data_IF_800492174584
#
_entry.id   IF_800492174584
#
_cell.length_a   1.000
_cell.length_b   1.000
_cell.length_c   1.000
_cell.angle_alpha   90.00
_cell.angle_beta   90.00
_cell.angle_gamma   90.00
#
_symmetry.space_group_name_H-M   'P 1'
#
loop_
_entity.id
_entity.type
_entity.pdbx_description
1 polymer ?
#
# COMPACT_ATOMS: atom_id res chain seq x y z
N UNK A 1 12.71 -0.65 -40.46
CA UNK A 1 11.84 -1.09 -40.61
C UNK A 1 11.26 -2.23 -40.74
N UNK A 2 11.00 -3.29 -39.71
CA UNK A 2 10.68 -4.47 -40.08
C UNK A 2 9.41 -4.56 -39.70
N UNK A 3 8.66 -5.60 -40.47
CA UNK A 3 6.97 -5.93 -39.61
C UNK A 3 6.91 -6.14 -38.40
N UNK A 4 6.11 -5.64 -37.93
CA UNK A 4 5.51 -7.28 -36.88
C UNK A 4 4.90 -7.72 -37.24
N UNK A 5 5.19 -9.54 -37.09
CA UNK A 5 4.81 -10.82 -37.45
C UNK A 5 3.49 -11.16 -36.58
N UNK A 6 2.22 -11.73 -37.06
CA UNK A 6 1.83 -12.64 -36.22
C UNK A 6 1.05 -12.72 -35.29
N UNK A 7 -0.32 -12.18 -35.39
CA UNK A 7 -1.41 -12.74 -34.49
C UNK A 7 -1.16 -14.10 -33.82
N UNK A 8 -1.02 -13.79 -32.73
CA UNK A 8 -1.17 -15.43 -31.85
C UNK A 8 -3.08 -15.14 -32.12
N UNK A 9 -3.76 -16.35 -32.51
CA UNK A 9 -4.73 -16.51 -32.56
C UNK A 9 -6.17 -16.43 -30.69
N UNK A 10 -6.76 -16.03 -31.28
CA UNK A 10 -8.36 -15.72 -30.14
C UNK A 10 -8.57 -16.37 -29.12
N UNK A 11 -7.92 -16.25 -27.87
CA UNK A 11 -8.14 -17.17 -27.00
C UNK A 11 -9.22 -16.08 -26.67
N UNK A 12 -10.48 -16.78 -26.02
CA UNK A 12 -11.90 -16.19 -26.04
C UNK A 12 -11.72 -15.23 -24.61
N UNK A 13 -12.21 -14.28 -24.94
CA UNK A 13 -12.30 -13.02 -24.13
C UNK A 13 -13.55 -13.39 -23.35
N UNK A 14 -13.50 -14.29 -22.11
CA UNK A 14 -14.41 -14.73 -21.38
C UNK A 14 -14.51 -14.87 -19.96
N UNK A 15 -14.24 -13.46 -19.50
CA UNK A 15 -15.32 -12.94 -18.40
C UNK A 15 -14.78 -13.80 -16.99
N UNK A 16 -13.68 -13.11 -17.07
CA UNK A 16 -13.53 -12.75 -15.22
C UNK A 16 -14.53 -12.10 -14.60
N UNK A 17 -15.72 -11.15 -15.49
CA UNK A 17 -16.31 -9.73 -14.56
C UNK A 17 -17.67 -10.61 -14.33
N UNK A 18 -18.26 -11.57 -14.14
CA UNK A 18 -19.51 -12.20 -13.80
C UNK A 18 -20.03 -12.30 -12.26
N UNK A 19 -19.29 -11.20 -11.66
CA UNK A 19 -19.20 -11.59 -9.68
C UNK A 19 -19.79 -10.57 -9.12
N UNK A 20 -20.05 -9.40 -10.35
CA UNK A 20 -20.54 -7.69 -9.74
C UNK A 20 -21.98 -7.38 -10.48
N UNK A 21 -22.71 -8.90 -11.43
CA UNK A 21 -24.02 -8.41 -11.54
C UNK A 21 -24.34 -10.08 -11.87
N UNK A 22 -25.22 -10.19 -10.70
CA UNK A 22 -25.95 -11.30 -10.83
C UNK A 22 -27.31 -10.65 -11.42
N UNK A 23 -27.47 -11.15 -12.47
CA UNK A 23 -28.78 -10.89 -13.93
C UNK A 23 -29.51 -11.62 -13.22
N UNK A 24 -30.00 -12.39 -12.05
CA UNK A 24 -31.26 -13.35 -11.94
C UNK A 24 -31.81 -12.40 -10.30
N UNK A 25 -31.83 -11.08 -10.23
CA UNK A 25 -32.85 -10.19 -9.61
C UNK A 25 -32.70 -10.38 -8.11
N UNK A 26 -31.25 -10.60 -7.69
CA UNK A 26 -31.10 -10.86 -6.32
C UNK A 26 -30.65 -9.66 -5.74
N UNK A 27 -31.57 -8.88 -4.78
CA UNK A 27 -32.08 -7.09 -4.31
C UNK A 27 -30.16 -7.67 -3.63
N UNK A 28 -29.36 -6.74 -4.53
CA UNK A 28 -28.20 -6.04 -3.62
C UNK A 28 -28.61 -5.57 -2.68
N UNK A 29 -28.20 -5.79 -1.74
CA UNK A 29 -28.20 -5.46 -0.12
C UNK A 29 -28.20 -4.03 -0.35
N UNK A 30 -29.26 -2.92 -0.11
CA UNK A 30 -28.89 -1.28 -0.14
C UNK A 30 -28.14 -0.74 0.77
N UNK A 31 -27.22 -1.06 1.08
CA UNK A 31 -26.34 -0.56 2.02
C UNK A 31 -24.94 -0.36 1.21
N UNK A 32 -24.82 0.91 0.29
CA UNK A 32 -23.20 1.17 -0.29
C UNK A 32 -22.25 0.93 0.49
N UNK A 33 -21.92 0.81 1.84
CA UNK A 33 -21.05 1.09 2.58
C UNK A 33 -20.79 -0.77 2.46
N UNK A 34 -21.12 -1.77 2.24
CA UNK A 34 -20.90 -3.10 2.29
C UNK A 34 -19.72 -3.30 1.28
N UNK A 35 -19.97 -2.48 0.07
CA UNK A 35 -18.58 -2.54 -1.57
C UNK A 35 -17.40 -2.45 -0.54
N UNK A 36 -17.14 -1.61 0.41
CA UNK A 36 -15.54 -1.27 1.63
C UNK A 36 -15.53 -2.37 2.48
N UNK A 37 -16.39 -3.55 2.25
CA UNK A 37 -16.10 -4.72 3.39
C UNK A 37 -14.97 -5.81 3.02
N UNK A 38 -14.00 -6.56 3.39
CA UNK A 38 -13.41 -6.97 3.27
C UNK A 38 -13.24 -8.50 3.39
N UNK A 39 -14.65 -8.97 3.47
CA UNK A 39 -14.56 -10.06 4.37
C UNK A 39 -13.84 -11.31 3.30
N UNK A 40 -13.11 -12.17 4.27
CA UNK A 40 -12.64 -13.58 3.80
C UNK A 40 -11.79 -13.16 2.84
N UNK A 41 -11.13 -11.68 2.78
CA UNK A 41 -9.86 -11.61 2.15
C UNK A 41 -8.70 -11.79 3.21
N UNK A 42 -7.23 -12.25 2.35
CA UNK A 42 -6.20 -11.60 3.22
C UNK A 42 -5.33 -10.70 2.98
N UNK A 43 -5.16 -9.92 3.83
CA UNK A 43 -4.38 -8.72 3.56
C UNK A 43 -2.97 -8.56 4.26
N UNK A 44 -1.66 -8.20 3.20
CA UNK A 44 -0.48 -8.30 4.01
C UNK A 44 -0.22 -6.92 3.81
N UNK A 45 0.29 -6.46 5.19
CA UNK A 45 0.59 -5.20 5.44
C UNK A 45 2.37 -4.62 5.85
N UNK A 46 2.83 -4.70 5.17
CA UNK A 46 4.57 -3.90 5.33
C UNK A 46 4.41 -2.67 6.19
N UNK A 47 5.79 -2.84 7.22
CA UNK A 47 5.81 -1.72 8.01
C UNK A 47 4.65 -1.33 9.15
N UNK A 48 4.30 -2.64 9.44
CA UNK A 48 2.84 -2.68 10.38
C UNK A 48 3.12 -2.24 11.63
N UNK A 49 4.65 -1.95 12.12
CA UNK A 49 4.84 -2.06 13.57
C UNK A 49 4.45 -0.31 14.33
N UNK A 50 4.05 0.54 13.11
CA UNK A 50 3.79 1.86 14.38
C UNK A 50 3.06 2.46 12.83
N UNK A 51 2.30 3.97 13.05
CA UNK A 51 1.92 4.99 12.27
C UNK A 51 1.04 4.22 11.14
N UNK A 52 1.33 4.58 9.86
CA UNK A 52 0.34 4.46 9.00
C UNK A 52 0.05 2.93 8.66
N UNK A 53 0.97 2.05 8.50
CA UNK A 53 0.94 0.33 9.08
C UNK A 53 -0.06 -0.03 10.06
N UNK A 54 0.58 0.16 11.23
CA UNK A 54 -0.83 -0.40 11.97
C UNK A 54 -1.69 0.48 12.56
N UNK A 55 -2.38 1.27 11.85
CA UNK A 55 -3.94 1.89 11.59
C UNK A 55 -4.34 1.17 10.56
N UNK A 56 -3.76 1.22 9.18
CA UNK A 56 -4.09 0.02 8.21
C UNK A 56 -4.73 -0.99 8.67
N UNK A 57 -3.49 -2.13 9.44
CA UNK A 57 -3.87 -3.64 9.59
C UNK A 57 -5.27 -3.37 11.03
N UNK A 58 -5.43 -2.63 11.83
CA UNK A 58 -6.41 -2.42 12.63
C UNK A 58 -7.73 -1.84 11.60
N UNK A 59 -7.64 -0.93 10.67
CA UNK A 59 -8.78 -0.68 9.46
C UNK A 59 -9.55 -2.04 8.96
N UNK A 60 -8.38 -2.51 8.17
CA UNK A 60 -8.63 -3.76 7.43
C UNK A 60 -9.03 -5.13 8.04
N UNK A 61 -8.23 -5.24 9.64
CA UNK A 61 -9.02 -6.20 10.25
C UNK A 61 -10.57 -6.23 10.28
N UNK A 62 -11.00 -4.72 11.10
CA UNK A 62 -11.84 -4.04 11.16
C UNK A 62 -13.43 -4.42 9.82
N UNK A 63 -12.64 -4.17 8.91
CA UNK A 63 -13.39 -4.16 7.70
C UNK A 63 -13.76 -5.73 7.09
N UNK A 64 -12.99 -6.78 7.94
CA UNK A 64 -13.29 -8.44 8.04
C UNK A 64 -12.11 -9.26 7.33
N UNK A 65 -10.54 -8.42 6.62
CA UNK A 65 -10.00 -9.31 6.38
C UNK A 65 -9.06 -9.99 7.42
N UNK A 66 -8.86 -11.35 7.22
CA UNK A 66 -7.66 -11.73 7.85
C UNK A 66 -5.95 -11.10 7.51
N UNK A 67 -5.34 -10.53 8.41
CA UNK A 67 -4.19 -9.85 8.11
C UNK A 67 -2.92 -10.28 9.13
N UNK A 68 -2.02 -10.37 7.77
CA UNK A 68 -0.24 -10.48 8.13
C UNK A 68 0.49 -9.00 8.10
N UNK A 69 0.59 -9.20 9.81
CA UNK A 69 1.68 -7.83 9.72
C UNK A 69 3.30 -8.03 9.96
N UNK A 70 3.55 -7.37 9.11
CA UNK A 70 4.96 -7.21 8.45
C UNK A 70 5.78 -6.37 9.10
N UNK A 71 6.56 -6.38 9.80
CA UNK A 71 7.97 -5.47 10.21
C UNK A 71 9.11 -6.00 10.95
N UNK A 72 10.15 -5.56 11.15
CA UNK A 72 11.53 -6.23 11.85
C UNK A 72 11.68 -5.74 13.64
N UNK A 73 10.39 -5.19 13.75
CA UNK A 73 9.98 -4.80 15.58
C UNK A 73 9.37 -6.46 15.95
N UNK A 74 9.79 -7.39 16.23
CA UNK A 74 8.53 -8.54 16.50
C UNK A 74 7.92 -8.26 17.76
N UNK A 75 8.11 -7.45 18.55
CA UNK A 75 7.63 -7.18 19.78
C UNK A 75 6.72 -6.24 19.67
N UNK A 76 6.50 -5.22 18.52
CA UNK A 76 5.41 -4.37 18.90
C UNK A 76 4.46 -5.08 17.40
N UNK A 77 4.77 -6.09 16.45
CA UNK A 77 3.87 -6.95 15.54
C UNK A 77 3.14 -7.79 16.73
N UNK A 78 3.83 -8.93 17.77
CA UNK A 78 2.88 -9.32 18.78
C UNK A 78 1.68 -8.92 19.46
N UNK A 79 2.23 -7.31 19.92
CA UNK A 79 1.46 -6.24 20.20
C UNK A 79 0.07 -6.53 19.32
N UNK A 80 0.80 -5.48 18.39
CA UNK A 80 -0.51 -5.34 17.41
C UNK A 80 -1.49 -6.59 17.59
N UNK A 81 -1.05 -7.49 16.96
CA UNK A 81 -1.39 -8.92 16.74
C UNK A 81 -2.31 -9.34 17.94
N UNK A 82 -1.57 -9.11 19.12
CA UNK A 82 -2.53 -8.88 20.43
C UNK A 82 -3.80 -8.46 20.53
N UNK A 83 -4.08 -7.16 20.47
CA UNK A 83 -5.09 -6.07 20.10
C UNK A 83 -6.03 -6.67 19.25
N UNK A 84 -5.47 -6.74 18.05
CA UNK A 84 -6.36 -7.08 16.64
C UNK A 84 -6.93 -8.68 17.40
N UNK A 85 -6.26 -9.75 17.64
CA UNK A 85 -6.77 -11.17 18.22
C UNK A 85 -8.33 -10.59 19.34
N UNK A 86 -7.81 -10.01 20.59
CA UNK A 86 -8.75 -9.33 21.54
C UNK A 86 -9.94 -8.97 20.43
N UNK A 87 -10.19 -8.31 19.44
CA UNK A 87 -11.08 -7.34 18.67
C UNK A 87 -12.25 -8.50 17.90
N UNK A 88 -11.57 -9.89 17.56
CA UNK A 88 -12.04 -10.76 17.78
C UNK A 88 -11.38 -11.30 15.92
N UNK A 89 -10.53 -10.15 15.80
CA UNK A 89 -9.65 -10.60 13.85
C UNK A 89 -8.40 -11.74 13.56
N UNK A 90 -8.52 -12.40 12.63
CA UNK A 90 -7.27 -12.73 12.67
C UNK A 90 -6.04 -12.60 12.03
N UNK A 91 -5.33 -12.70 12.90
CA UNK A 91 -4.23 -11.79 12.84
C UNK A 91 -3.01 -12.90 13.01
N UNK A 92 -1.67 -12.67 11.82
CA UNK A 92 -0.43 -12.66 12.17
C UNK A 92 0.72 -11.93 12.13
N UNK A 93 1.52 -12.18 13.11
CA UNK A 93 2.82 -11.52 12.74
C UNK A 93 4.04 -12.45 12.42
N UNK A 94 4.71 -11.32 11.03
CA UNK A 94 5.68 -12.08 10.77
C UNK A 94 6.80 -11.09 11.08
N UNK A 95 7.78 -11.35 11.82
CA UNK A 95 9.13 -10.46 11.39
C UNK A 95 10.09 -10.63 10.75
N UNK A 96 10.50 -9.51 9.66
CA UNK A 96 10.80 -10.11 8.65
C UNK A 96 11.33 -8.09 8.53
N UNK A 97 13.35 -8.61 7.58
CA UNK A 97 13.57 -6.97 7.19
C UNK A 97 13.11 -7.29 5.75
N UNK A 98 12.00 -5.96 4.88
CA UNK A 98 11.47 -6.16 3.52
C UNK A 98 12.58 -5.79 2.67
N UNK A 99 13.74 -5.40 3.21
CA UNK A 99 15.54 -5.76 2.50
C UNK A 99 15.94 -7.29 1.94
N UNK A 100 15.45 -8.30 3.41
CA UNK A 100 15.94 -9.51 2.63
C UNK A 100 15.12 -10.48 1.39
N UNK A 101 15.31 -10.21 0.32
CA UNK A 101 14.31 -10.66 -0.58
C UNK A 101 14.00 -12.02 -0.79
N UNK A 102 15.67 -13.01 -0.18
CA UNK A 102 15.97 -14.38 0.14
C UNK A 102 14.36 -15.00 1.20
N UNK A 103 14.20 -14.20 1.94
CA UNK A 103 13.33 -14.79 3.12
C UNK A 103 12.01 -14.40 2.82
N UNK A 104 11.33 -13.72 1.62
CA UNK A 104 10.26 -13.47 1.17
C UNK A 104 9.39 -14.95 1.02
N UNK A 105 10.03 -15.59 -0.11
CA UNK A 105 9.04 -16.90 -0.02
C UNK A 105 8.64 -17.66 1.02
N UNK A 106 9.38 -17.70 1.58
CA UNK A 106 9.48 -18.63 3.07
C UNK A 106 8.11 -17.76 3.79
N UNK A 107 8.14 -16.28 3.79
CA UNK A 107 8.09 -15.04 4.85
C UNK A 107 5.66 -15.64 3.71
N UNK A 108 6.06 -16.17 2.83
CA UNK A 108 4.49 -15.73 2.22
C UNK A 108 4.41 -17.24 2.44
N UNK A 109 4.86 -18.34 2.42
CA UNK A 109 4.02 -19.78 2.91
C UNK A 109 3.77 -19.66 3.93
N UNK A 110 4.40 -19.15 4.94
CA UNK A 110 3.54 -19.39 6.43
C UNK A 110 2.76 -18.27 6.15
N UNK A 111 2.07 -17.31 5.90
CA UNK A 111 0.99 -16.58 5.26
C UNK A 111 0.15 -17.41 4.79
N UNK A 112 0.74 -18.40 3.95
CA UNK A 112 -0.41 -18.88 2.61
C UNK A 112 -0.96 -19.93 3.89
N UNK A 113 -0.27 -20.60 4.42
CA UNK A 113 -0.06 -21.78 5.42
C UNK A 113 -1.59 -21.48 6.63
N UNK A 114 -0.94 -20.14 7.42
CA UNK A 114 -2.50 -19.58 8.54
C UNK A 114 -3.16 -19.00 7.59
N UNK A 115 -3.10 -17.99 6.98
CA UNK A 115 -4.44 -17.45 6.54
C UNK A 115 -4.73 -17.52 5.38
N UNK A 116 -4.31 -18.39 4.42
CA UNK A 116 -4.36 -18.70 2.93
C UNK A 116 -3.70 -17.53 2.18
N UNK A 117 -3.92 -17.68 0.45
CA UNK A 117 -3.74 -16.86 0.00
C UNK A 117 -4.10 -14.95 -0.20
N UNK A 118 -2.90 -14.32 -0.55
CA UNK A 118 -2.77 -12.94 -0.08
C UNK A 118 -4.09 -12.51 -1.15
N UNK A 119 -4.76 -11.87 -1.06
CA UNK A 119 -5.32 -11.04 -2.16
C UNK A 119 -4.83 -9.55 -2.15
N UNK A 120 -4.32 -9.18 -0.66
CA UNK A 120 -4.40 -7.51 -0.72
C UNK A 120 -2.52 -7.80 0.14
N UNK A 121 -1.88 -6.26 -0.63
CA UNK A 121 -0.89 -6.53 -0.39
C UNK A 121 -0.63 -4.74 -0.36
N UNK A 122 -0.62 -4.40 0.79
CA UNK A 122 -0.06 -3.00 1.13
C UNK A 122 1.85 -2.81 1.04
N UNK A 123 2.35 -1.89 0.40
CA UNK A 123 3.82 -2.13 0.51
C UNK A 123 3.49 -0.59 0.87
N UNK A 124 3.76 -0.49 2.57
CA UNK A 124 3.55 0.91 3.16
C UNK A 124 5.25 1.34 3.92
N UNK A 125 5.96 -0.24 4.01
CA UNK A 125 7.64 0.08 4.71
C UNK A 125 7.85 1.52 4.31
N UNK A 126 8.96 1.90 4.73
CA UNK A 126 9.29 2.97 4.00
C UNK A 126 10.28 3.45 5.19
N UNK A 127 11.58 4.37 4.88
CA UNK A 127 11.95 5.28 5.68
C UNK A 127 12.33 6.78 5.06
N UNK A 128 12.38 7.95 6.05
CA UNK A 128 12.99 9.30 5.34
C UNK A 128 14.15 9.63 5.64
N UNK A 129 14.81 9.85 5.18
CA UNK A 129 16.16 10.30 5.55
C UNK A 129 16.47 12.39 4.93
N UNK A 130 16.31 12.79 6.15
CA UNK A 130 16.70 14.26 5.73
C UNK A 130 18.17 14.75 5.88
N UNK A 131 18.43 15.11 4.36
CA UNK A 131 19.27 16.12 4.65
C UNK A 131 20.02 16.84 3.13
N UNK A 132 20.72 18.04 3.63
CA UNK A 132 21.37 18.44 1.75
C UNK A 132 21.78 17.50 0.84
N UNK A 133 21.56 17.51 -0.41
CA UNK A 133 21.93 16.61 -1.34
C UNK A 133 22.99 16.75 -1.48
N UNK A 134 24.17 18.11 -1.13
CA UNK A 134 25.87 17.79 -1.71
C UNK A 134 26.30 17.35 -0.49
N UNK A 135 25.96 17.04 1.03
CA UNK A 135 25.80 15.99 1.68
C UNK A 135 25.80 15.21 1.69
N UNK A 136 24.76 14.19 1.50
CA UNK A 136 24.14 12.97 1.06
C UNK A 136 25.09 12.15 0.81
N UNK A 137 24.95 10.88 1.68
CA UNK A 137 25.91 9.69 1.05
C UNK A 137 25.26 8.73 -0.10
N UNK A 138 25.98 8.49 -0.72
CA UNK A 138 25.66 7.27 -1.90
C UNK A 138 25.09 6.12 -0.63
N UNK A 139 25.41 5.98 -0.29
CA UNK A 139 24.59 4.59 1.22
C UNK A 139 23.31 5.22 1.56
N UNK A 140 23.12 6.53 2.20
CA UNK A 140 21.62 6.88 2.10
C UNK A 140 20.97 6.95 0.92
N UNK A 141 21.18 7.42 0.43
CA UNK A 141 20.60 7.28 -1.31
C UNK A 141 19.83 5.68 -1.50
N UNK A 142 20.91 4.86 -1.50
CA UNK A 142 20.73 3.29 -1.36
C UNK A 142 19.76 2.72 -0.63
N UNK A 143 19.97 2.81 1.06
CA UNK A 143 19.12 2.91 1.91
C UNK A 143 17.75 3.13 1.52
N UNK A 144 17.69 4.50 0.89
CA UNK A 144 15.92 4.81 0.83
C UNK A 144 15.37 4.12 -0.54
N UNK A 145 16.25 3.58 -1.30
CA UNK A 145 15.98 2.81 -2.40
C UNK A 145 15.51 1.49 -2.42
N UNK A 146 16.30 0.89 -1.48
CA UNK A 146 16.35 -0.37 -1.22
C UNK A 146 14.99 -1.00 -0.16
N UNK A 147 14.40 0.09 0.49
CA UNK A 147 13.34 0.16 1.27
C UNK A 147 12.04 0.60 0.66
N UNK A 148 12.36 1.64 0.46
CA UNK A 148 10.72 2.26 -0.33
C UNK A 148 10.96 1.85 -1.67
N UNK A 149 11.44 1.55 -2.58
CA UNK A 149 10.88 1.19 -3.76
C UNK A 149 11.79 -0.81 -4.22
N UNK A 150 12.97 -1.06 -4.04
CA UNK A 150 12.84 -2.39 -4.09
C UNK A 150 12.40 -3.47 -3.62
N UNK A 151 12.23 -3.01 -2.40
CA UNK A 151 11.15 -4.35 -1.37
C UNK A 151 10.10 -3.91 -2.12
N UNK A 152 9.26 -2.97 -2.13
CA UNK A 152 7.97 -3.01 -3.02
C UNK A 152 7.76 -3.75 -4.18
N UNK A 153 9.33 -3.53 -5.09
CA UNK A 153 9.14 -4.32 -6.33
C UNK A 153 8.60 -6.28 -6.11
N UNK A 154 9.76 -6.28 -5.21
CA UNK A 154 9.75 -7.48 -4.82
C UNK A 154 8.60 -8.75 -4.23
N UNK A 155 8.45 -7.75 -2.99
CA UNK A 155 6.95 -7.80 -2.12
C UNK A 155 6.05 -8.53 -3.64
N UNK A 156 6.08 -6.77 -4.32
CA UNK A 156 4.65 -6.60 -5.56
C UNK A 156 5.09 -7.93 -6.49
N UNK A 157 5.73 -8.74 -6.57
CA UNK A 157 6.18 -9.83 -7.70
C UNK A 157 5.75 -10.83 -7.03
N UNK A 158 6.32 -10.94 -5.72
CA UNK A 158 6.24 -12.65 -5.03
C UNK A 158 4.54 -12.74 -4.76
N UNK A 159 3.87 -11.44 -4.22
CA UNK A 159 2.24 -11.56 -3.82
C UNK A 159 1.54 -11.70 -5.32
N UNK A 160 2.00 -11.37 -6.23
CA UNK A 160 1.71 -11.65 -7.84
C UNK A 160 1.59 -12.63 -8.16
N UNK A 161 2.89 -13.69 -8.07
CA UNK A 161 3.11 -14.98 -8.85
C UNK A 161 1.74 -15.80 -8.12
N UNK A 162 1.06 -15.55 -6.49
CA UNK A 162 1.17 -16.61 -5.79
C UNK A 162 -0.42 -15.98 -5.85
N UNK A 163 -1.17 -14.84 -6.66
CA UNK A 163 -2.08 -14.52 -6.68
C UNK A 163 -2.72 -15.27 -8.29
N UNK A 164 -1.50 -15.24 -9.15
CA UNK A 164 -1.74 -15.57 -10.47
C UNK A 164 -2.21 -17.19 -10.32
N UNK A 165 -1.23 -17.89 -9.24
CA UNK A 165 -1.08 -19.54 -9.27
C UNK A 165 -2.59 -19.82 -8.51
N UNK A 166 -3.08 -19.40 -7.63
CA UNK A 166 -3.90 -19.46 -7.23
C UNK A 166 -5.27 -19.11 -7.95
N UNK A 167 -4.99 -18.64 -9.42
CA UNK A 167 -6.10 -17.87 -10.19
C UNK A 167 -7.28 -16.92 -9.16
N UNK A 168 -6.42 -15.90 -8.16
CA UNK A 168 -7.16 -15.30 -7.24
C UNK A 168 -7.21 -13.70 -7.85
N UNK A 169 -7.86 -12.83 -7.74
CA UNK A 169 -8.15 -11.77 -8.15
C UNK A 169 -7.29 -11.12 -7.03
N UNK A 170 -6.44 -9.65 -7.39
CA UNK A 170 -5.71 -9.29 -6.24
C UNK A 170 -5.85 -7.45 -6.09
N UNK A 171 -4.99 -6.88 -5.34
CA UNK A 171 -5.31 -5.99 -4.82
C UNK A 171 -3.65 -5.31 -4.22
N UNK A 172 -2.49 -4.95 -4.82
CA UNK A 172 -1.47 -3.82 -4.41
C UNK A 172 -1.96 -2.23 -4.26
N UNK A 173 -1.79 -1.96 -3.33
CA UNK A 173 -1.51 -0.51 -2.42
C UNK A 173 -0.06 -0.18 -2.06
N UNK A 174 0.46 0.78 -2.74
CA UNK A 174 1.77 1.37 -2.75
C UNK A 174 1.63 2.62 -1.76
N UNK A 175 1.94 2.73 -0.47
CA UNK A 175 2.27 3.90 0.19
C UNK A 175 3.51 4.85 -0.36
N UNK A 176 3.14 5.88 -1.34
CA UNK A 176 3.74 6.69 -1.85
C UNK A 176 4.36 8.45 -0.62
N UNK A 177 3.88 9.21 -1.10
CA UNK A 177 4.23 10.31 -0.29
C UNK A 177 3.59 11.96 -1.61
N UNK A 178 2.86 12.68 -0.94
CA UNK A 178 2.73 13.77 -1.72
C UNK A 178 4.70 14.47 -2.00
N UNK A 179 5.37 14.02 -1.48
CA UNK A 179 6.63 14.10 -1.65
C UNK A 179 7.41 13.29 -3.37
N UNK A 180 6.40 12.30 -4.28
CA UNK A 180 6.50 11.80 -4.69
C UNK A 180 5.65 12.86 -6.40
N UNK A 181 4.78 13.35 -5.91
CA UNK A 181 4.12 14.46 -6.42
C UNK A 181 4.75 16.10 -6.96
N UNK A 182 5.42 16.26 -5.50
CA UNK A 182 5.93 17.39 -5.59
C UNK A 182 7.30 17.27 -5.00
N UNK A 183 8.34 18.16 -4.47
CA UNK A 183 9.49 18.22 -4.02
C UNK A 183 9.64 19.64 -2.73
N UNK A 184 10.83 18.75 -1.76
CA UNK A 184 10.72 19.98 -1.14
C UNK A 184 12.29 19.36 -0.58
N UNK A 185 13.17 20.79 0.07
CA UNK A 185 14.67 20.56 0.27
C UNK A 185 14.85 19.63 1.12
N UNK A 186 15.92 18.86 0.69
CA UNK A 186 16.14 17.82 1.50
C UNK A 186 15.72 16.44 1.58
N UNK A 187 14.99 16.23 0.76
CA UNK A 187 14.15 15.10 0.40
C UNK A 187 14.43 14.42 -1.12
N UNK A 188 15.62 15.04 -1.41
CA UNK A 188 15.88 14.17 -3.01
C UNK A 188 15.98 12.98 -2.94
N UNK A 189 16.62 12.10 -1.77
CA UNK A 189 16.62 10.11 -2.11
C UNK A 189 15.49 9.98 -1.84
N UNK A 190 14.31 9.95 -0.41
CA UNK A 190 13.44 9.82 -0.23
C UNK A 190 12.32 10.03 -1.53
N UNK A 191 11.75 11.64 -2.01
CA UNK A 191 11.17 11.86 -2.76
C UNK A 191 11.38 11.08 -3.99
N UNK A 192 12.73 10.81 -4.86
CA UNK A 192 12.47 10.35 -5.75
C UNK A 192 12.51 8.83 -5.66
N UNK A 193 12.44 8.45 -4.13
CA UNK A 193 12.53 6.63 -4.53
C UNK A 193 10.77 6.40 -4.83
N UNK A 194 10.07 7.31 -3.73
CA UNK A 194 8.58 7.36 -4.11
C UNK A 194 7.78 7.92 -5.24
N UNK A 195 8.71 8.42 -6.10
CA UNK A 195 8.04 8.99 -7.10
C UNK A 195 8.75 7.95 -8.37
N UNK A 196 9.41 7.28 -8.17
CA UNK A 196 9.83 5.71 -8.92
C UNK A 196 8.58 4.74 -8.58
N UNK A 197 8.35 4.74 -7.06
CA UNK A 197 7.24 3.86 -6.62
C UNK A 197 5.70 4.18 -7.03
N UNK A 198 5.69 5.66 -7.69
CA UNK A 198 4.46 5.98 -8.45
C UNK A 198 4.09 5.67 -9.66
N UNK A 199 5.64 5.25 -10.34
CA UNK A 199 5.67 5.01 -11.67
C UNK A 199 5.39 3.38 -11.80
N UNK A 200 6.28 2.91 -10.80
CA UNK A 200 5.96 1.39 -10.53
C UNK A 200 4.17 0.86 -10.71
N UNK A 201 3.56 1.62 -10.04
CA UNK A 201 2.48 1.35 -9.67
C UNK A 201 1.39 1.37 -11.20
N UNK A 202 2.31 2.54 -12.17
CA UNK A 202 1.49 2.48 -13.05
C UNK A 202 2.03 1.29 -13.94
N UNK A 203 3.14 1.19 -13.65
CA UNK A 203 3.42 -0.33 -14.83
C UNK A 203 3.06 -1.47 -14.47
N UNK A 204 2.48 -1.73 -13.37
CA UNK A 204 1.93 -3.35 -12.67
C UNK A 204 0.65 -2.69 -12.93
N UNK A 205 0.29 -1.56 -12.68
CA UNK A 205 -1.54 -1.71 -13.48
C UNK A 205 -1.58 -2.04 -14.51
N UNK A 206 -0.85 -1.28 -15.80
CA UNK A 206 -0.94 -2.42 -16.57
C UNK A 206 -0.55 -3.57 -17.34
N UNK A 207 0.02 -4.23 -16.48
CA UNK A 207 0.98 -5.59 -16.75
C UNK A 207 -0.17 -6.84 -15.97
N UNK A 208 -0.61 -6.31 -15.30
CA UNK A 208 -1.20 -6.99 -13.82
C UNK A 208 -2.64 -7.49 -14.03
N UNK A 209 -3.34 -6.34 -15.39
CA UNK A 209 -4.63 -6.46 -15.39
C UNK A 209 -5.24 -7.35 -16.17
N UNK A 210 -4.64 -7.89 -16.95
CA UNK A 210 -4.80 -9.19 -17.74
C UNK A 210 -5.02 -10.70 -16.17
N UNK A 211 -4.34 -10.32 -15.51
CA UNK A 211 -4.57 -11.31 -14.16
C UNK A 211 -5.48 -11.06 -13.04
N UNK A 212 -6.75 -9.97 -13.62
CA UNK A 212 -7.60 -8.99 -12.79
C UNK A 212 -6.36 -8.64 -11.12
N UNK A 213 -5.51 -8.46 -11.18
CA UNK A 213 -4.61 -7.58 -9.85
C UNK A 213 -4.61 -6.38 -10.48
N UNK A 214 -5.74 -5.08 -9.27
CA UNK A 214 -5.24 -4.41 -9.47
C UNK A 214 -4.16 -3.41 -8.99
N UNK A 215 -3.23 -2.43 -9.23
CA UNK A 215 -2.15 -1.73 -8.26
C UNK A 215 -2.64 -0.32 -8.54
N UNK A 216 -2.78 0.22 -7.02
CA UNK A 216 -3.03 1.80 -7.38
C UNK A 216 -1.88 2.06 -5.95
N UNK A 217 -1.63 4.05 -5.82
CA UNK A 217 -1.11 4.16 -5.06
C UNK A 217 -1.49 5.19 -4.03
N UNK A 218 -1.40 5.09 -2.80
CA UNK A 218 -1.95 6.15 -1.80
C UNK A 218 -0.55 6.95 -0.99
N UNK A 219 -0.88 8.61 -1.61
CA UNK A 219 -0.03 9.47 -1.65
C UNK A 219 -0.17 10.29 -0.11
N UNK A 220 0.27 9.85 1.15
CA UNK A 220 -0.10 11.04 2.10
C UNK A 220 0.45 12.13 1.95
N UNK A 221 0.21 13.19 2.63
CA UNK A 221 0.42 14.51 3.15
C UNK A 221 1.57 14.35 5.02
N UNK A 222 1.17 15.13 4.90
CA UNK A 222 1.97 15.23 6.68
C UNK A 222 1.25 14.52 7.19
N UNK A 223 1.20 13.30 7.82
CA UNK A 223 0.84 12.80 9.03
C UNK A 223 1.50 12.48 10.46
N UNK A 224 1.18 12.89 11.56
CA UNK A 224 2.33 12.41 12.80
C UNK A 224 1.92 10.84 12.76
N UNK A 225 3.86 10.52 12.73
CA UNK A 225 4.22 9.26 12.90
C UNK A 225 5.73 8.58 13.43
N UNK A 226 5.90 8.10 14.21
CA UNK A 226 7.41 8.26 14.88
C UNK A 226 8.06 8.75 13.81
N UNK A 227 8.81 8.44 12.58
CA UNK A 227 8.87 8.72 11.18
C UNK A 227 9.25 10.24 11.83
N UNK A 228 8.23 11.49 11.89
CA UNK A 228 8.12 12.55 11.71
C UNK A 228 8.00 13.37 13.08
N UNK A 229 7.24 12.47 13.88
CA UNK A 229 6.44 13.12 15.35
C UNK A 229 7.31 14.34 15.89
N UNK A 230 8.49 14.34 16.18
CA UNK A 230 9.59 15.17 16.79
C UNK A 230 9.87 16.37 16.08
N UNK A 231 9.56 16.22 14.81
CA UNK A 231 9.72 17.88 13.95
C UNK A 231 8.44 18.50 13.75
N UNK A 232 7.16 17.47 13.20
CA UNK A 232 5.96 18.30 13.27
C UNK A 232 4.87 18.32 14.28
N UNK A 233 5.99 18.14 15.74
CA UNK A 233 5.33 18.62 16.84
C UNK A 233 6.03 19.96 17.47
N UNK A 234 7.55 19.77 16.85
CA UNK A 234 8.30 21.74 17.26
C UNK A 234 7.49 22.58 16.70
N UNK A 235 8.19 23.62 17.44
CA UNK A 235 7.56 25.14 17.21
C UNK A 235 7.97 25.39 15.29
N UNK A 236 8.87 24.81 15.11
CA UNK A 236 8.99 24.93 13.40
C UNK A 236 8.09 24.39 12.59
N UNK A 237 7.79 22.66 12.92
CA UNK A 237 7.21 21.90 12.34
C UNK A 237 5.67 22.58 12.34
N UNK A 238 5.00 23.08 13.73
CA UNK A 238 3.95 24.03 14.23
C UNK A 238 4.09 25.00 12.85
N UNK A 239 4.78 26.23 12.92
CA UNK A 239 4.54 26.97 11.88
C UNK A 239 4.46 26.42 10.32
N UNK A 240 5.57 25.62 9.91
CA UNK A 240 5.17 25.06 8.46
C UNK A 240 3.92 24.23 8.27
N UNK A 241 3.06 23.60 9.20
CA UNK A 241 1.68 23.15 8.66
C UNK A 241 0.55 24.30 9.08
N UNK A 242 1.06 25.18 10.15
CA UNK A 242 0.06 26.92 9.80
C UNK A 242 -0.17 27.27 8.35
N UNK A 243 0.95 26.85 7.30
CA UNK A 243 1.02 27.79 6.17
C UNK A 243 0.63 26.89 4.88
N UNK A 244 0.26 25.44 5.63
CA UNK A 244 -0.10 24.21 4.43
C UNK A 244 -1.61 25.22 4.46
N UNK A 245 -2.55 24.63 2.96
CA UNK A 245 -3.76 24.89 2.68
C UNK A 245 -4.77 23.94 4.10
N UNK A 246 -4.47 22.72 5.22
CA UNK A 246 -4.74 22.51 5.44
C UNK A 246 -5.19 22.80 7.31
N UNK A 247 -3.99 23.34 7.14
CA UNK A 247 -3.43 23.91 8.96
C UNK A 247 -3.70 23.21 10.03
N UNK A 248 -3.07 21.87 9.31
CA UNK A 248 -3.04 20.95 10.42
C UNK A 248 -1.83 19.62 9.61
N UNK A 249 -1.33 18.49 10.41
CA UNK A 249 -1.25 17.54 9.86
C UNK A 249 -2.54 16.69 9.69
N UNK A 250 -2.92 15.58 9.01
CA UNK A 250 -3.70 14.64 8.66
C UNK A 250 -3.59 13.95 10.19
N UNK A 251 -4.95 13.26 10.60
CA UNK A 251 -5.29 12.36 11.28
C UNK A 251 -5.12 10.67 10.23
N UNK A 252 -4.71 9.44 11.18
CA UNK A 252 -4.03 8.60 10.45
C UNK A 252 -5.37 7.90 9.73
N UNK A 253 -6.53 7.58 10.66
CA UNK A 253 -7.98 7.48 10.31
C UNK A 253 -8.09 8.09 8.61
N UNK A 254 -8.43 9.36 9.16
CA UNK A 254 -7.98 9.78 7.37
C UNK A 254 -7.79 9.19 6.10
N UNK A 255 -6.61 8.35 6.63
CA UNK A 255 -5.88 7.32 5.43
C UNK A 255 -6.74 6.08 5.19
N UNK A 256 -7.88 5.89 6.47
CA UNK A 256 -8.67 4.66 6.16
C UNK A 256 -9.96 4.48 4.98
N UNK A 257 -10.17 5.47 4.73
CA UNK A 257 -11.34 5.31 4.05
C UNK A 257 -10.83 5.52 2.71
N UNK A 258 -9.88 6.16 1.70
CA UNK A 258 -8.64 6.25 0.97
C UNK A 258 -8.62 4.28 0.37
N UNK A 259 -8.02 4.23 2.10
CA UNK A 259 -7.35 2.63 1.82
C UNK A 259 -8.13 1.64 2.01
N UNK A 260 -9.37 1.79 2.33
CA UNK A 260 -10.35 0.69 1.94
C UNK A 260 -11.53 0.86 0.68
N UNK A 261 -11.43 1.85 0.10
CA UNK A 261 -11.41 2.43 -1.49
C UNK A 261 -10.65 1.25 -2.21
N UNK A 262 -9.20 1.56 -2.16
CA UNK A 262 -8.59 0.98 -3.38
C UNK A 262 -8.79 -0.69 -2.71
N UNK A 263 -8.28 -0.77 -1.33
CA UNK A 263 -8.64 -2.54 -1.49
C UNK A 263 -10.07 -3.34 -1.40
N UNK A 264 -10.94 -2.40 -1.86
CA UNK A 264 -12.05 -3.21 -1.36
C UNK A 264 -12.87 -3.70 -3.03
N UNK A 265 -13.65 -3.92 -3.32
CA UNK A 265 -15.03 -4.28 -4.45
C UNK A 265 -15.05 -2.43 -4.58
N UNK A 266 -15.35 -1.40 -3.94
CA UNK A 266 -15.78 -0.10 -4.22
C UNK A 266 -14.86 0.47 -4.80
N UNK A 267 -13.67 0.19 -5.04
CA UNK A 267 -12.64 0.35 -6.31
C UNK A 267 -11.97 -0.63 -7.29
N UNK A 268 -13.74 -1.52 -7.80
CA UNK A 268 -13.16 -2.24 -8.17
C UNK A 268 -12.76 -1.98 -9.98
N UNK A 269 -13.15 -0.88 -10.38
CA UNK A 269 -12.90 0.06 -11.53
C UNK A 269 -11.64 1.00 -11.57
N UNK A 270 -10.81 0.61 -9.86
CA UNK A 270 -9.74 2.01 -10.13
C UNK A 270 -8.42 1.18 -10.26
N UNK A 271 -7.57 1.36 -11.25
CA UNK A 271 -6.67 0.61 -11.38
C UNK A 271 -5.64 1.75 -12.11
N UNK A 272 -4.07 2.03 -11.45
CA UNK A 272 -2.88 2.53 -11.90
C UNK A 272 -3.27 4.04 -10.71
N UNK A 273 -4.00 4.44 -10.25
CA UNK A 273 -4.16 6.00 -9.79
C UNK A 273 -3.42 5.96 -8.70
N UNK A 274 -2.47 7.38 -8.51
CA UNK A 274 -1.73 7.44 -7.33
C UNK A 274 -2.79 8.55 -6.39
N UNK A 275 -4.17 8.06 -5.18
CA UNK A 275 -4.65 8.90 -4.95
C UNK A 275 -3.31 9.62 -3.67
N UNK A 276 -3.47 11.20 -4.08
CA UNK A 276 -3.40 12.00 -2.62
C UNK A 276 -3.80 12.17 -1.42
N UNK A 277 -3.95 12.14 -0.26
CA UNK A 277 -4.75 12.53 0.77
C UNK A 277 -3.99 13.87 1.79
N UNK A 278 -4.05 14.60 1.51
CA UNK A 278 -2.89 15.94 2.15
C UNK A 278 -3.40 17.12 2.09
N UNK A 279 -4.82 17.27 2.37
CA UNK A 279 -5.28 18.54 3.09
C UNK A 279 -5.25 19.33 1.72
N UNK A 280 -4.91 19.15 0.18
CA UNK A 280 -4.51 19.86 -1.10
C UNK A 280 -2.85 20.68 -1.05
N UNK A 281 -2.37 19.85 0.05
CA UNK A 281 -0.77 20.53 0.06
C UNK A 281 -0.30 20.54 -1.30
N UNK A 282 0.10 19.70 -2.21
CA UNK A 282 0.41 18.92 -3.10
C UNK A 282 -0.27 19.66 -4.34
N UNK A 283 -1.54 20.45 -4.17
CA UNK A 283 -2.22 21.58 -5.19
C UNK A 283 -1.67 23.05 -4.93
N UNK A 284 -1.63 23.12 -3.50
CA UNK A 284 -1.14 24.65 -3.35
C UNK A 284 0.30 25.40 -4.55
N UNK A 285 -0.44 26.06 -5.15
CA UNK A 285 0.55 26.89 -5.70
C UNK A 285 1.69 27.54 -4.43
N UNK A 286 2.77 27.50 -4.55
CA UNK A 286 4.17 27.40 -3.78
C UNK A 286 3.79 29.28 -4.08
#
# INVERSE_FOLDING_TARGET
>A
MTPLGETEEGLPITLGYHRAYDLEGNHMTNDPTRAFRLDGRVAVITGASSGIGAELARAFARAGARVAVIARRADRLETLVSELRAEGATALPVSLDVRDTAALPAAFDRITAELGVADILVNNAGIAKVGSFLRASGAERDDSFAVNFDAAWDLSAEASRRMIAAARPGCIINIASVLALGAAPGYAAYATSKAALVQLTRCLALELQRHSIRVNGLAPGWFVTEMNDGWLTSPEGLDYLARTPARRAGRLEELVGPALLLASDAGSFINGVTLAVDGAHHAALA
#
